data_IF_442816561236
#
_entry.id   IF_442816561236
#
_cell.length_a   1.000
_cell.length_b   1.000
_cell.length_c   1.000
_cell.angle_alpha   90.00
_cell.angle_beta   90.00
_cell.angle_gamma   90.00
#
_symmetry.space_group_name_H-M   'P 1'
#
loop_
_entity.id
_entity.type
_entity.pdbx_description
1 polymer ?
#
# COMPACT_ATOMS: atom_id res chain seq x y z
N UNK A 1 30.79 -3.51 -8.28
CA UNK A 1 30.21 -3.19 -6.95
C UNK A 1 29.45 -4.62 -7.15
N UNK A 2 29.63 -5.11 -5.45
CA UNK A 2 29.60 -6.29 -4.82
C UNK A 2 28.33 -6.03 -4.12
N UNK A 3 27.32 -6.69 -4.05
CA UNK A 3 26.23 -5.97 -2.81
C UNK A 3 26.39 -7.35 -2.11
N UNK A 4 26.43 -7.22 -0.83
CA UNK A 4 26.20 -8.31 0.52
C UNK A 4 25.03 -8.27 0.62
N UNK A 5 23.75 -9.05 0.73
CA UNK A 5 22.59 -8.98 1.48
C UNK A 5 22.56 -10.08 2.39
N UNK A 6 22.55 -9.06 3.74
CA UNK A 6 22.41 -9.51 5.08
C UNK A 6 20.88 -9.69 5.64
N UNK A 7 20.48 -10.45 5.96
CA UNK A 7 19.24 -10.00 7.22
C UNK A 7 19.50 -9.72 8.50
N UNK A 8 19.08 -8.84 8.81
CA UNK A 8 19.15 -8.66 10.47
C UNK A 8 17.89 -7.67 10.72
N UNK A 9 17.38 -8.71 12.06
CA UNK A 9 15.88 -7.79 12.41
C UNK A 9 17.21 -6.37 13.32
N UNK A 10 15.85 -5.64 13.29
CA UNK A 10 16.53 -4.13 14.04
C UNK A 10 15.69 -4.47 15.24
N UNK A 11 16.57 -4.39 16.43
CA UNK A 11 16.03 -4.26 17.67
C UNK A 11 15.60 -2.71 18.14
N UNK A 12 14.60 -2.64 19.07
CA UNK A 12 13.80 -1.33 19.96
C UNK A 12 15.11 -0.66 20.31
N UNK A 13 16.48 -0.91 20.29
CA UNK A 13 17.40 0.12 20.52
C UNK A 13 17.84 0.33 19.20
N UNK A 14 17.78 0.19 18.38
CA UNK A 14 17.76 0.58 16.48
C UNK A 14 19.39 0.82 16.43
N UNK A 15 19.97 -0.19 17.20
CA UNK A 15 21.53 -0.38 17.47
C UNK A 15 21.74 -2.02 16.54
N UNK A 16 22.31 -1.49 15.03
CA UNK A 16 22.62 -2.89 14.49
C UNK A 16 24.06 -3.09 14.78
N UNK A 17 24.22 -4.23 15.01
CA UNK A 17 25.90 -4.43 14.81
C UNK A 17 26.14 -5.86 13.56
N UNK A 18 26.97 -5.29 12.89
CA UNK A 18 27.59 -6.71 11.47
C UNK A 18 28.37 -7.17 11.45
N UNK A 19 28.69 -8.02 12.09
CA UNK A 19 30.40 -8.43 11.44
C UNK A 19 30.18 -8.63 9.89
N UNK A 20 31.15 -8.07 8.79
CA UNK A 20 31.20 -8.38 7.54
C UNK A 20 31.77 -10.14 7.28
N UNK A 21 31.52 -10.58 6.21
CA UNK A 21 32.15 -11.96 5.91
C UNK A 21 33.85 -11.84 5.39
N UNK A 22 34.78 -12.46 5.85
CA UNK A 22 36.27 -12.49 4.81
C UNK A 22 36.30 -12.09 3.87
N UNK A 23 35.15 -12.39 2.23
CA UNK A 23 35.22 -11.76 0.93
C UNK A 23 35.22 -10.59 0.81
N UNK A 24 35.09 -9.81 1.90
CA UNK A 24 34.43 -8.50 2.08
C UNK A 24 35.78 -7.73 2.08
N UNK A 25 37.18 -7.24 0.67
CA UNK A 25 38.16 -6.31 1.16
C UNK A 25 37.85 -5.16 2.21
N UNK A 26 38.81 -4.94 3.09
CA UNK A 26 39.50 -3.32 3.62
C UNK A 26 38.88 -2.54 3.03
N UNK A 27 38.56 -1.54 3.57
CA UNK A 27 38.17 -0.10 2.70
C UNK A 27 36.95 0.53 2.83
N UNK A 28 36.41 1.43 2.26
CA UNK A 28 35.30 2.37 2.57
C UNK A 28 33.77 1.12 1.89
N UNK A 29 32.92 0.73 2.82
CA UNK A 29 31.91 0.47 2.46
C UNK A 29 30.77 1.39 2.31
N UNK A 30 29.52 1.44 1.22
CA UNK A 30 27.90 2.55 1.71
C UNK A 30 27.35 0.97 2.08
N UNK A 31 26.60 1.35 3.09
CA UNK A 31 25.49 0.89 3.71
C UNK A 31 24.06 1.23 3.46
N UNK A 32 23.33 0.46 2.95
CA UNK A 32 21.85 0.73 2.17
C UNK A 32 21.12 0.19 3.18
N UNK A 33 19.85 0.96 4.18
CA UNK A 33 19.38 0.20 4.65
C UNK A 33 17.68 -0.13 4.22
N UNK A 34 17.48 -1.22 3.49
CA UNK A 34 15.46 -1.52 3.23
C UNK A 34 15.02 -1.79 3.98
N UNK A 35 14.00 -1.05 4.78
CA UNK A 35 12.84 -1.44 5.02
C UNK A 35 11.43 -1.83 4.07
N UNK A 36 11.21 -3.22 4.60
CA UNK A 36 10.44 -3.40 3.71
C UNK A 36 8.83 -2.84 4.98
N UNK A 37 8.49 -2.32 4.23
CA UNK A 37 6.52 -1.58 4.69
C UNK A 37 6.72 -2.68 5.31
N UNK A 38 6.43 -2.93 6.55
CA UNK A 38 5.33 -3.46 7.05
C UNK A 38 3.48 -3.02 6.72
N UNK A 39 3.81 -3.46 5.67
CA UNK A 39 2.09 -3.71 4.98
C UNK A 39 1.50 -4.25 6.41
N UNK A 40 1.19 -3.74 7.40
CA UNK A 40 0.70 -4.08 8.86
C UNK A 40 -0.25 -5.22 8.45
N UNK A 41 -0.01 -6.19 8.90
CA UNK A 41 -1.15 -7.73 8.36
C UNK A 41 -1.57 -7.00 10.32
N UNK A 42 -2.04 -5.81 10.02
CA UNK A 42 -3.09 -5.53 11.44
C UNK A 42 -3.66 -6.78 12.10
N UNK A 43 -3.35 -7.29 13.52
CA UNK A 43 -3.99 -8.23 14.07
C UNK A 43 -5.30 -8.36 13.80
N UNK A 44 -6.68 -8.79 13.21
CA UNK A 44 -7.69 -8.48 13.42
C UNK A 44 -7.93 -8.40 14.37
N UNK A 45 -7.80 -7.35 14.95
CA UNK A 45 -9.30 -7.10 16.15
C UNK A 45 -10.37 -7.34 15.53
N UNK A 46 -10.78 -7.83 16.60
CA UNK A 46 -12.36 -7.97 16.07
C UNK A 46 -13.09 -6.50 15.39
N UNK A 47 -12.44 -5.51 15.81
CA UNK A 47 -13.29 -4.51 15.39
C UNK A 47 -13.08 -3.82 14.01
N UNK A 48 -12.08 -4.35 13.53
CA UNK A 48 -11.53 -3.60 11.83
C UNK A 48 -12.35 -4.61 10.86
N UNK A 49 -12.93 -5.44 11.44
CA UNK A 49 -13.82 -6.48 10.48
C UNK A 49 -15.37 -5.43 10.45
N UNK A 50 -15.48 -4.96 12.12
CA UNK A 50 -17.05 -4.47 12.19
C UNK A 50 -17.20 -3.18 11.78
N UNK A 51 -15.89 -2.39 11.96
CA UNK A 51 -16.25 -0.92 10.98
C UNK A 51 -16.65 -1.43 9.85
N UNK A 52 -14.91 -2.19 8.64
CA UNK A 52 -15.38 -2.51 7.30
C UNK A 52 -17.04 -3.30 7.22
N UNK A 53 -17.62 -4.19 7.72
CA UNK A 53 -18.92 -4.84 7.42
C UNK A 53 -19.63 -3.45 7.79
N UNK A 54 -19.66 -2.26 8.51
CA UNK A 54 -20.22 -1.54 8.74
C UNK A 54 -20.12 -0.61 7.49
N UNK A 55 -19.28 -0.10 7.24
CA UNK A 55 -19.18 0.60 5.72
C UNK A 55 -19.90 -0.02 4.53
N UNK A 56 -19.86 -1.48 4.29
CA UNK A 56 -20.56 -1.80 3.74
C UNK A 56 -22.08 -2.21 3.58
N UNK A 57 -22.21 -2.19 4.86
CA UNK A 57 -23.71 -2.07 4.96
C UNK A 57 -24.28 -0.40 4.66
N UNK A 58 -23.60 0.26 5.13
CA UNK A 58 -23.62 1.67 4.81
C UNK A 58 -23.93 2.36 3.09
N UNK A 59 -23.19 1.53 2.60
CA UNK A 59 -22.77 1.95 0.91
C UNK A 59 -24.01 1.08 0.46
N UNK A 60 -24.40 -0.32 0.87
CA UNK A 60 -25.44 -1.11 0.27
C UNK A 60 -27.05 -0.12 0.61
N UNK A 61 -27.51 0.19 2.04
CA UNK A 61 -28.37 1.13 2.77
C UNK A 61 -28.45 2.14 1.12
N UNK A 62 -27.40 2.89 0.70
CA UNK A 62 -26.94 4.17 0.22
C UNK A 62 -27.34 3.88 -1.67
N UNK A 63 -26.78 2.49 -2.03
CA UNK A 63 -27.41 1.80 -3.21
C UNK A 63 -29.06 1.33 -3.26
N UNK A 64 -29.82 1.04 -1.98
CA UNK A 64 -31.32 0.86 -2.19
C UNK A 64 -31.96 2.04 -1.68
N UNK A 65 -31.97 3.07 -1.34
CA UNK A 65 -31.78 4.14 -1.57
C UNK A 65 -32.14 5.20 -2.36
N UNK A 66 -30.90 4.99 -3.22
CA UNK A 66 -30.93 5.72 -4.36
C UNK A 66 -30.29 4.71 -5.92
N UNK A 67 -31.47 4.16 -6.43
CA UNK A 67 -31.20 3.35 -7.20
C UNK A 67 -30.95 3.65 -8.46
N UNK A 68 -31.62 5.23 -9.21
CA UNK A 68 -31.55 5.98 -10.18
C UNK A 68 -30.27 6.61 -10.11
N UNK A 69 -29.25 6.39 -9.30
CA UNK A 69 -27.90 6.89 -9.40
C UNK A 69 -26.85 5.73 -9.23
N UNK A 70 -27.33 4.51 -9.36
CA UNK A 70 -26.76 3.30 -9.59
C UNK A 70 -26.21 3.44 -11.41
N UNK A 71 -25.33 4.01 -11.95
CA UNK A 71 -25.12 3.64 -13.37
C UNK A 71 -24.65 2.68 -13.67
N UNK A 72 -24.64 2.69 -15.19
CA UNK A 72 -24.12 0.82 -15.43
C UNK A 72 -22.86 1.33 -15.97
N UNK A 73 -21.82 0.25 -15.97
CA UNK A 73 -20.84 0.13 -16.55
C UNK A 73 -20.41 1.27 -17.68
N UNK A 74 -21.78 1.07 -18.73
CA UNK A 74 -21.22 1.94 -19.90
C UNK A 74 -21.90 3.30 -19.83
N UNK A 75 -22.56 3.32 -18.91
CA UNK A 75 -22.84 4.98 -18.47
C UNK A 75 -21.97 5.91 -17.60
N UNK A 76 -21.18 5.00 -17.23
CA UNK A 76 -19.88 5.36 -15.97
C UNK A 76 -18.90 5.78 -17.04
N UNK A 77 -18.49 4.85 -17.97
CA UNK A 77 -17.58 5.25 -19.13
C UNK A 77 -17.82 6.25 -20.23
N UNK A 78 -19.53 6.37 -20.62
CA UNK A 78 -19.57 7.39 -21.02
C UNK A 78 -19.28 8.80 -20.33
N UNK A 79 -19.87 8.84 -19.26
CA UNK A 79 -19.78 10.03 -18.34
C UNK A 79 -18.46 10.47 -18.31
N UNK A 80 -17.24 9.46 -17.90
CA UNK A 80 -16.17 10.20 -17.94
C UNK A 80 -15.56 10.04 -19.32
N UNK A 81 -15.60 9.51 -20.36
CA UNK A 81 -15.31 9.85 -21.70
C UNK A 81 -15.77 11.16 -21.71
N UNK A 82 -17.11 11.70 -22.01
CA UNK A 82 -17.90 13.58 -21.95
C UNK A 82 -16.81 14.38 -20.83
N UNK A 83 -16.87 14.01 -19.70
CA UNK A 83 -15.62 14.74 -18.87
C UNK A 83 -14.24 15.14 -19.20
N UNK A 84 -14.02 14.10 -19.95
CA UNK A 84 -12.32 13.78 -21.07
C UNK A 84 -12.27 14.89 -22.11
N UNK A 85 -13.43 14.88 -23.23
CA UNK A 85 -14.03 15.87 -23.75
C UNK A 85 -13.89 17.15 -23.55
N UNK A 86 -14.19 17.66 -22.39
CA UNK A 86 -14.75 19.09 -22.16
C UNK A 86 -13.93 19.29 -21.77
N UNK A 87 -12.43 19.06 -21.18
CA UNK A 87 -11.68 19.80 -20.75
C UNK A 87 -10.34 19.77 -21.64
N UNK A 88 -10.87 19.53 -22.73
CA UNK A 88 -10.14 20.27 -24.10
C UNK A 88 -8.95 19.25 -24.33
N UNK A 89 -8.28 18.57 -25.57
CA UNK A 89 -6.66 18.99 -25.72
C UNK A 89 -6.08 20.64 -26.47
N UNK A 90 -5.17 20.88 -26.54
CA UNK A 90 -4.77 21.66 -27.18
C UNK A 90 -4.30 20.88 -28.28
#
# INVERSE_FOLDING_TARGET
>A
MHAHKLIVRVPKSRRVEISLPEDVPEGEAEIIVLTQEQRDVHPMEGGRNERLLAACRAVDAWRDDNPERILSKEQVDAALSAERDSWGEP
#
